data_IF_043817120145
#
_entry.id   IF_043817120145
#
_cell.length_a   1.000
_cell.length_b   1.000
_cell.length_c   1.000
_cell.angle_alpha   90.00
_cell.angle_beta   90.00
_cell.angle_gamma   90.00
#
_symmetry.space_group_name_H-M   'P 1'
#
loop_
_entity.id
_entity.type
_entity.pdbx_description
1 polymer ?
#
# COMPACT_ATOMS: atom_id res chain seq x y z
N UNK A 1 -42.25 -13.71 -28.18
CA UNK A 1 -41.05 -14.30 -28.89
C UNK A 1 -40.16 -13.66 -28.28
N UNK A 2 -38.88 -14.44 -27.56
CA UNK A 2 -38.60 -13.73 -26.45
C UNK A 2 -37.63 -12.88 -26.98
N UNK A 3 -37.51 -11.66 -25.84
CA UNK A 3 -36.44 -10.55 -25.53
C UNK A 3 -36.36 -11.55 -24.34
N UNK A 4 -34.85 -11.69 -23.74
CA UNK A 4 -34.43 -11.71 -22.75
C UNK A 4 -33.32 -11.49 -22.07
N UNK A 5 -32.65 -10.69 -21.43
CA UNK A 5 -31.68 -10.13 -20.93
C UNK A 5 -32.35 -8.77 -19.50
N UNK A 6 -32.52 -9.19 -18.34
CA UNK A 6 -32.51 -9.07 -16.83
C UNK A 6 -31.11 -8.66 -16.45
N UNK A 7 -31.15 -7.99 -15.57
CA UNK A 7 -31.45 -7.01 -14.73
C UNK A 7 -30.62 -6.31 -13.60
N UNK A 8 -30.44 -5.00 -13.93
CA UNK A 8 -30.10 -4.50 -12.84
C UNK A 8 -29.79 -2.58 -13.28
N UNK A 9 -31.00 -2.06 -13.24
CA UNK A 9 -31.37 -0.58 -12.80
C UNK A 9 -33.09 -0.53 -12.93
N UNK A 10 -32.95 -0.04 -12.00
CA UNK A 10 -34.36 0.95 -11.29
C UNK A 10 -34.76 0.78 -10.55
N UNK A 11 -35.05 1.42 -9.78
CA UNK A 11 -35.82 2.21 -8.62
C UNK A 11 -35.85 4.13 -8.76
N UNK A 12 -36.57 4.30 -9.59
CA UNK A 12 -36.81 5.78 -9.25
C UNK A 12 -38.55 5.93 -9.88
N UNK A 13 -39.19 5.97 -8.78
CA UNK A 13 -41.07 6.40 -8.63
C UNK A 13 -40.99 7.26 -7.28
N UNK A 14 -41.44 8.24 -7.93
CA UNK A 14 -42.53 9.73 -7.08
C UNK A 14 -43.72 8.83 -6.25
N UNK A 15 -44.61 9.66 -5.29
CA UNK A 15 -45.24 10.00 -4.40
C UNK A 15 -46.39 9.04 -3.72
N UNK A 16 -46.02 8.52 -2.91
CA UNK A 16 -47.37 8.51 -1.75
C UNK A 16 -46.51 8.43 -0.50
N UNK A 17 -47.23 9.30 0.15
CA UNK A 17 -46.87 9.57 1.55
C UNK A 17 -47.46 8.54 2.88
N UNK A 18 -46.75 8.67 3.95
CA UNK A 18 -47.42 8.11 4.63
C UNK A 18 -46.71 6.38 4.28
N UNK A 19 -45.89 5.85 4.82
CA UNK A 19 -45.63 4.61 5.64
C UNK A 19 -44.24 4.72 5.82
N UNK A 20 -43.87 4.66 7.65
CA UNK A 20 -43.10 4.00 7.75
C UNK A 20 -41.70 3.45 7.09
N UNK A 21 -40.47 3.61 6.84
CA UNK A 21 -39.56 3.37 6.86
C UNK A 21 -38.91 2.31 7.58
N UNK A 22 -38.76 1.31 7.35
CA UNK A 22 -38.23 -0.27 7.32
C UNK A 22 -36.64 0.30 6.81
N UNK A 23 -36.61 0.75 6.51
CA UNK A 23 -34.82 0.92 5.89
C UNK A 23 -34.30 -0.28 6.76
N UNK A 24 -34.01 -1.37 6.69
CA UNK A 24 -33.31 -2.48 6.81
C UNK A 24 -31.67 -1.72 5.74
N UNK A 25 -31.03 -1.22 6.11
CA UNK A 25 -30.06 -1.54 5.34
C UNK A 25 -29.43 -2.42 6.03
N UNK A 26 -29.49 -3.53 4.49
CA UNK A 26 -28.18 -4.43 4.60
C UNK A 26 -27.22 -3.68 4.27
N UNK A 27 -26.24 -3.39 5.45
CA UNK A 27 -25.13 -3.39 4.85
C UNK A 27 -24.01 -4.69 4.56
N UNK A 28 -24.54 -4.78 3.18
CA UNK A 28 -23.95 -6.13 2.56
C UNK A 28 -22.26 -5.51 3.04
N UNK A 29 -21.77 -6.96 3.41
CA UNK A 29 -20.37 -6.65 3.92
C UNK A 29 -19.26 -6.72 2.38
N UNK A 30 -18.85 -5.34 1.86
CA UNK A 30 -18.87 -5.31 0.57
C UNK A 30 -16.76 -5.66 0.44
N UNK A 31 -16.79 -6.55 1.15
CA UNK A 31 -15.57 -7.00 1.04
C UNK A 31 -15.28 -7.60 -0.35
N UNK A 32 -15.52 -7.16 -1.31
CA UNK A 32 -15.06 -7.81 -2.82
C UNK A 32 -13.83 -8.01 -2.78
N UNK A 33 -13.22 -7.02 -2.45
CA UNK A 33 -11.57 -7.59 -2.60
C UNK A 33 -10.76 -7.88 -1.24
N UNK A 34 -9.81 -8.77 -1.31
CA UNK A 34 -8.85 -9.07 -0.46
C UNK A 34 -7.82 -8.43 -0.78
N UNK A 35 -6.70 -7.46 0.23
CA UNK A 35 -5.35 -7.70 0.07
C UNK A 35 -4.17 -8.37 0.51
N UNK A 36 -3.68 -8.84 -0.40
CA UNK A 36 -2.47 -9.76 -0.23
C UNK A 36 -1.24 -9.69 0.32
N UNK A 37 -1.00 -9.98 1.39
CA UNK A 37 -0.09 -9.37 2.16
C UNK A 37 0.67 -10.17 3.24
N UNK A 38 1.85 -10.62 3.42
CA UNK A 38 2.74 -11.31 4.89
C UNK A 38 3.18 -10.68 5.85
N UNK A 39 2.83 -10.73 7.15
CA UNK A 39 2.69 -9.87 7.87
C UNK A 39 2.40 -8.13 7.48
N UNK A 40 3.62 -7.06 7.69
CA UNK A 40 3.56 -5.82 7.26
C UNK A 40 3.80 -6.01 5.63
N UNK A 41 4.68 -6.85 5.01
CA UNK A 41 4.53 -7.08 3.34
C UNK A 41 3.53 -6.83 2.12
N UNK A 42 3.37 -5.69 1.36
CA UNK A 42 2.66 -5.93 0.70
C UNK A 42 3.64 -6.56 -0.42
N UNK A 43 2.53 -7.42 -1.20
CA UNK A 43 3.31 -7.43 -2.74
C UNK A 43 2.29 -6.75 -4.04
N UNK A 44 2.94 -6.72 -4.84
CA UNK A 44 2.21 -6.30 -6.27
C UNK A 44 2.68 -7.26 -7.40
N UNK A 45 1.20 -7.21 -8.20
CA UNK A 45 2.12 -7.75 -9.21
C UNK A 45 2.62 -7.64 -10.29
N UNK A 46 3.85 -8.30 -11.18
CA UNK A 46 4.38 -7.44 -12.13
C UNK A 46 4.12 -8.04 -13.60
N UNK A 47 2.89 -8.65 -13.74
CA UNK A 47 2.04 -8.97 -14.87
C UNK A 47 1.83 -7.69 -15.87
N UNK A 48 1.50 -7.76 -17.41
CA UNK A 48 1.50 -6.46 -17.62
C UNK A 48 -0.60 -6.41 -16.89
N UNK A 49 -0.67 -5.41 -17.03
CA UNK A 49 -1.82 -5.02 -16.82
C UNK A 49 -2.77 -4.51 -18.13
N UNK A 50 -4.23 -4.72 -17.64
CA UNK A 50 -5.17 -4.58 -18.85
C UNK A 50 -5.54 -3.20 -18.99
N UNK A 51 -5.35 -2.26 -18.03
CA UNK A 51 -5.67 -0.96 -17.60
C UNK A 51 -4.91 -0.47 -16.95
N UNK A 52 -4.04 0.80 -16.97
CA UNK A 52 -3.31 1.72 -16.43
C UNK A 52 -3.61 3.03 -16.00
N UNK A 53 -4.34 3.66 -14.62
CA UNK A 53 -4.88 4.99 -14.86
C UNK A 53 -3.94 5.72 -13.21
N UNK A 54 -4.27 6.81 -13.56
CA UNK A 54 -3.24 7.76 -12.29
C UNK A 54 -4.41 8.36 -12.01
N UNK A 55 -4.74 8.72 -10.57
CA UNK A 55 -6.19 9.49 -9.96
C UNK A 55 -4.88 10.21 -9.08
N UNK A 56 -4.04 11.24 -8.93
CA UNK A 56 -3.34 11.99 -8.54
C UNK A 56 -4.41 13.16 -8.14
N UNK A 57 -5.01 13.93 -8.56
CA UNK A 57 -6.11 14.34 -8.34
C UNK A 57 -7.18 14.03 -7.11
N UNK A 58 -7.19 12.44 -6.60
CA UNK A 58 -8.11 12.54 -5.64
C UNK A 58 -7.14 11.91 -4.32
N UNK A 59 -7.63 12.42 -3.11
CA UNK A 59 -7.62 11.76 -2.14
C UNK A 59 -6.75 10.39 -2.08
N UNK A 60 -5.83 9.57 -1.26
CA UNK A 60 -5.69 8.13 -1.04
C UNK A 60 -6.64 7.35 -1.12
N UNK A 61 -7.98 7.66 -0.04
CA UNK A 61 -9.23 6.91 0.23
C UNK A 61 -10.04 6.34 -1.04
N UNK A 62 -10.10 8.18 -1.59
CA UNK A 62 -10.81 8.26 -2.70
C UNK A 62 -10.25 7.59 -4.18
N UNK A 63 -8.98 7.54 -4.45
CA UNK A 63 -8.63 6.68 -5.83
C UNK A 63 -8.52 5.43 -5.25
N UNK A 64 -8.50 4.71 -4.15
CA UNK A 64 -8.46 3.23 -3.65
C UNK A 64 -10.07 2.52 -4.24
N UNK A 65 -10.44 3.80 -3.57
CA UNK A 65 -12.25 3.46 -3.92
C UNK A 65 -12.77 3.45 -5.08
N UNK A 66 -12.42 3.93 -6.17
CA UNK A 66 -12.33 4.37 -7.51
C UNK A 66 -11.51 3.21 -8.13
N UNK A 67 -10.36 2.67 -7.54
CA UNK A 67 -9.46 1.52 -7.77
C UNK A 67 -10.64 0.17 -7.80
N UNK A 68 -11.23 0.01 -6.61
CA UNK A 68 -11.80 -1.08 -6.34
C UNK A 68 -13.13 -1.24 -7.30
N UNK A 69 -13.81 -0.14 -7.31
CA UNK A 69 -15.40 0.40 -8.03
C UNK A 69 -15.25 0.17 -9.39
N UNK A 70 -13.69 0.54 -10.38
CA UNK A 70 -13.25 0.09 -11.57
C UNK A 70 -13.09 -1.07 -11.87
N UNK A 71 -12.25 -1.84 -11.40
CA UNK A 71 -12.21 -3.35 -11.38
C UNK A 71 -14.01 -4.46 -10.99
N UNK A 72 -14.29 -3.80 -9.97
CA UNK A 72 -15.96 -4.55 -9.99
C UNK A 72 -16.66 -4.21 -11.22
N UNK A 73 -16.48 -2.95 -11.99
CA UNK A 73 -17.58 -2.63 -12.77
C UNK A 73 -16.65 -3.61 -14.14
N UNK A 74 -15.27 -3.66 -14.81
CA UNK A 74 -15.09 -4.30 -15.57
C UNK A 74 -15.22 -5.76 -15.51
N UNK A 75 -15.72 -6.85 -15.77
CA UNK A 75 -16.43 -8.28 -15.96
C UNK A 75 -15.22 -8.82 -16.19
N UNK A 76 -13.97 -8.84 -16.86
CA UNK A 76 -12.65 -9.51 -16.92
C UNK A 76 -12.11 -9.08 -15.82
N UNK A 77 -11.98 -8.02 -14.99
CA UNK A 77 -10.96 -7.42 -14.12
C UNK A 77 -11.37 -8.53 -12.78
N UNK A 78 -10.31 -9.08 -12.21
CA UNK A 78 -10.35 -9.87 -11.43
C UNK A 78 -9.38 -10.02 -9.84
N UNK A 79 -7.99 -8.86 -9.94
CA UNK A 79 -7.32 -8.02 -9.31
C UNK A 79 -6.49 -6.99 -9.89
N UNK A 80 -6.26 -5.98 -8.40
CA UNK A 80 -5.60 -5.01 -9.19
C UNK A 80 -4.87 -4.50 -8.30
N UNK A 81 -3.04 -3.80 -8.50
CA UNK A 81 -2.27 -3.04 -7.90
C UNK A 81 -2.66 -1.47 -7.44
N UNK A 82 -2.55 -1.43 -6.40
CA UNK A 82 -2.71 0.09 -5.86
C UNK A 82 -1.91 0.59 -5.48
N UNK A 83 -0.90 1.81 -6.09
CA UNK A 83 -0.10 2.23 -5.68
C UNK A 83 -0.32 3.91 -4.68
N UNK A 84 0.04 3.30 -3.57
CA UNK A 84 -0.32 4.77 -2.71
C UNK A 84 0.01 6.47 -2.59
N UNK A 85 1.60 5.89 -3.18
CA UNK A 85 2.44 7.45 -2.97
C UNK A 85 2.24 8.22 -4.40
N UNK A 86 1.46 7.61 -5.34
CA UNK A 86 0.97 8.21 -6.85
C UNK A 86 -0.69 8.11 -6.94
N UNK A 87 -1.33 7.29 -6.32
CA UNK A 87 -2.46 6.99 -6.46
C UNK A 87 -2.71 6.34 -7.86
N UNK A 88 -1.96 5.67 -8.54
CA UNK A 88 -2.13 4.79 -9.54
C UNK A 88 -2.33 3.32 -9.64
N UNK A 89 -3.60 2.89 -10.02
CA UNK A 89 -4.58 2.05 -10.28
C UNK A 89 -4.23 0.76 -11.50
N UNK A 90 -3.74 -0.37 -11.63
CA UNK A 90 -3.30 -1.16 -12.38
C UNK A 90 -4.07 -2.61 -12.15
N UNK A 91 -5.35 -2.63 -13.29
CA UNK A 91 -6.19 -3.43 -13.56
C UNK A 91 -5.55 -4.80 -13.98
N UNK A 92 -6.00 -6.24 -13.59
CA UNK A 92 -5.77 -7.49 -14.13
C UNK A 92 -7.01 -8.22 -14.44
N UNK A 93 -7.10 -8.86 -15.68
CA UNK A 93 -7.99 -9.69 -16.01
C UNK A 93 -8.01 -11.58 -15.37
N UNK A 94 -6.49 -11.59 -14.92
CA UNK A 94 -6.34 -13.28 -14.65
C UNK A 94 -5.13 -12.93 -13.49
N UNK A 95 -5.93 -14.39 -12.89
CA UNK A 95 -4.66 -14.66 -11.34
C UNK A 95 -3.29 -14.59 -11.92
N UNK A 96 -2.69 -13.71 -11.16
CA UNK A 96 -1.54 -13.26 -11.76
C UNK A 96 0.09 -14.36 -11.07
N UNK A 97 0.56 -14.53 -11.77
CA UNK A 97 1.82 -15.61 -11.37
C UNK A 97 2.95 -14.98 -11.13
N UNK A 98 3.37 -13.45 -11.19
CA UNK A 98 4.37 -13.06 -10.83
C UNK A 98 4.22 -11.41 -9.74
N UNK A 99 4.72 -12.22 -9.27
CA UNK A 99 4.55 -11.02 -7.77
C UNK A 99 6.14 -10.37 -7.12
N UNK A 100 6.11 -8.99 -6.67
CA UNK A 100 7.49 -8.43 -6.26
C UNK A 100 6.89 -7.87 -4.88
N UNK A 101 7.69 -7.29 -3.92
CA UNK A 101 7.65 -6.32 -3.33
C UNK A 101 7.83 -5.05 -3.62
N UNK A 102 7.10 -3.93 -3.86
CA UNK A 102 7.00 -2.69 -4.46
C UNK A 102 6.84 -2.15 -3.12
N UNK A 103 7.55 -1.23 -2.76
CA UNK A 103 7.58 -0.01 -1.56
C UNK A 103 6.26 1.21 -2.01
N UNK A 104 5.00 0.78 -1.03
CA UNK A 104 4.15 1.64 -1.31
C UNK A 104 2.48 0.74 -2.37
N UNK A 105 3.33 -0.16 -2.68
CA UNK A 105 1.77 -0.91 -3.72
C UNK A 105 1.47 -2.00 -2.89
N UNK A 106 0.55 -1.55 -3.16
CA UNK A 106 -1.14 -2.88 -2.43
C UNK A 106 -1.88 -3.79 -3.32
N UNK A 107 -1.41 -4.90 -3.66
CA UNK A 107 -2.66 -5.99 -4.47
C UNK A 107 -3.46 -6.60 -3.70
N UNK A 108 -4.98 -5.98 -4.54
CA UNK A 108 -6.03 -6.51 -4.18
C UNK A 108 -6.73 -7.78 -5.68
N UNK A 109 -7.23 -8.95 -4.53
CA UNK A 109 -7.94 -9.92 -5.91
C UNK A 109 -9.37 -9.63 -5.41
N UNK A 110 -10.13 -10.13 -6.46
CA UNK A 110 -11.26 -10.23 -6.05
C UNK A 110 -11.77 -11.67 -5.09
N UNK A 111 -12.72 -11.97 -3.98
CA UNK A 111 -12.76 -12.78 -3.63
C UNK A 111 -13.73 -13.77 -3.80
N UNK A 112 -14.26 -13.68 -4.80
CA UNK A 112 -15.56 -14.34 -5.46
C UNK A 112 -14.95 -15.21 -6.67
N UNK A 113 -13.71 -15.11 -7.06
CA UNK A 113 -13.09 -16.01 -8.44
C UNK A 113 -12.36 -16.58 -6.86
N UNK A 114 -12.75 -17.59 -6.18
CA UNK A 114 -12.43 -18.40 -5.11
C UNK A 114 -11.67 -19.51 -6.15
N UNK A 115 -10.17 -19.86 -6.34
CA UNK A 115 -9.65 -21.00 -7.11
C UNK A 115 -10.61 -22.07 -6.84
N UNK A 116 -11.08 -22.76 -7.82
CA UNK A 116 -11.70 -23.67 -7.80
C UNK A 116 -10.11 -24.85 -6.83
N UNK A 117 -11.11 -25.15 -5.57
CA UNK A 117 -10.74 -26.43 -4.77
C UNK A 117 -9.11 -27.34 -5.60
N UNK A 118 -8.17 -27.01 -5.37
CA UNK A 118 -6.87 -27.67 -6.01
C UNK A 118 -6.42 -28.68 -5.52
N UNK A 119 -7.11 -30.45 -5.56
CA UNK A 119 -6.46 -31.33 -5.01
C UNK A 119 -4.72 -31.40 -5.23
N UNK A 120 -4.35 -31.68 -4.22
CA UNK A 120 -2.76 -31.85 -3.89
C UNK A 120 -2.89 -33.31 -3.80
N UNK A 121 -1.96 -33.67 -4.68
CA UNK A 121 -1.22 -35.00 -4.68
C UNK A 121 0.41 -34.84 -3.99
N UNK A 122 0.67 -36.03 -2.64
CA UNK A 122 1.78 -35.88 -2.55
C UNK A 122 2.39 -37.04 -1.40
N UNK A 123 4.02 -37.09 -1.94
CA UNK A 123 4.24 -38.53 -1.19
C UNK A 123 5.81 -37.71 -1.00
N UNK A 124 6.14 -38.47 0.89
CA UNK A 124 7.64 -38.27 0.36
C UNK A 124 8.39 -39.42 0.72
N UNK A 125 9.54 -39.62 0.79
CA UNK A 125 10.81 -40.69 0.79
C UNK A 125 11.78 -40.42 1.94
N UNK A 126 11.63 -40.96 3.41
CA UNK A 126 10.65 -41.49 4.26
C UNK A 126 9.49 -41.09 5.09
N UNK A 127 9.69 -39.78 5.56
CA UNK A 127 8.99 -39.15 6.58
C UNK A 127 8.20 -37.64 5.93
N UNK A 128 7.69 -37.00 5.66
CA UNK A 128 6.78 -35.88 5.88
C UNK A 128 6.86 -35.14 7.32
N UNK A 129 7.74 -34.56 8.06
CA UNK A 129 7.47 -33.87 9.20
C UNK A 129 6.49 -32.38 8.80
N UNK A 130 6.90 -31.70 7.90
CA UNK A 130 6.57 -30.37 8.16
C UNK A 130 5.97 -30.09 6.55
N UNK A 131 4.54 -29.14 6.53
CA UNK A 131 4.27 -28.75 5.29
C UNK A 131 3.77 -27.50 5.33
N UNK A 132 3.72 -26.48 4.90
CA UNK A 132 3.92 -25.30 4.69
C UNK A 132 2.79 -24.53 3.32
N UNK A 133 1.74 -24.08 3.50
CA UNK A 133 1.37 -23.29 2.04
C UNK A 133 1.03 -21.58 2.86
N UNK A 134 1.81 -20.81 1.74
CA UNK A 134 1.99 -19.31 2.10
C UNK A 134 2.29 -18.82 3.00
N UNK A 135 3.25 -19.72 4.04
CA UNK A 135 3.79 -19.44 5.12
C UNK A 135 2.94 -20.22 6.73
N UNK A 136 1.69 -20.61 5.98
CA UNK A 136 0.84 -21.50 6.86
C UNK A 136 1.41 -22.73 7.02
N UNK A 137 1.46 -23.41 8.66
CA UNK A 137 2.00 -24.59 8.54
C UNK A 137 0.63 -25.25 8.77
N UNK A 138 0.33 -26.47 8.43
CA UNK A 138 -0.59 -27.25 8.01
C UNK A 138 -0.20 -28.56 9.04
N UNK A 139 -1.27 -29.22 9.55
CA UNK A 139 -0.99 -30.32 10.95
C UNK A 139 -1.05 -31.24 10.11
N UNK A 140 0.39 -31.86 9.86
CA UNK A 140 0.88 -33.39 8.86
C UNK A 140 -0.13 -34.52 9.74
N UNK A 141 0.05 -34.75 11.01
CA UNK A 141 -0.53 -36.10 11.22
C UNK A 141 -2.43 -35.06 11.48
N UNK A 142 -2.99 -34.85 10.90
CA UNK A 142 -4.62 -34.36 10.59
C UNK A 142 -4.78 -34.81 9.24
N UNK A 143 -4.42 -34.17 8.22
CA UNK A 143 -4.32 -34.41 6.67
C UNK A 143 -3.20 -35.59 6.16
N UNK A 144 -2.56 -35.98 6.49
CA UNK A 144 -1.34 -36.55 5.60
C UNK A 144 -1.23 -38.36 6.33
N UNK A 145 -1.98 -38.75 6.46
CA UNK A 145 -2.06 -40.30 7.49
C UNK A 145 -1.30 -40.96 6.78
N UNK A 146 -0.58 -40.81 5.46
CA UNK A 146 0.51 -41.46 4.83
C UNK A 146 1.94 -40.83 4.69
N UNK A 147 2.07 -39.67 5.71
CA UNK A 147 3.14 -38.99 5.88
C UNK A 147 4.65 -40.01 6.00
N UNK A 148 4.22 -41.21 6.18
CA UNK A 148 5.85 -42.05 6.30
C UNK A 148 5.69 -43.78 5.45
N UNK A 149 4.86 -43.28 4.45
CA UNK A 149 4.42 -44.21 3.33
C UNK A 149 4.66 -43.79 2.40
N UNK A 150 6.13 -43.95 1.82
CA UNK A 150 6.76 -43.06 0.57
C UNK A 150 5.86 -43.53 -0.73
N UNK A 151 5.14 -44.84 -0.84
CA UNK A 151 4.27 -45.49 -1.85
C UNK A 151 3.21 -45.00 -2.10
N UNK A 152 2.47 -44.46 -0.86
CA UNK A 152 0.98 -44.15 -0.36
C UNK A 152 0.68 -42.33 -0.76
N UNK A 153 0.72 -41.80 -2.17
CA UNK A 153 0.48 -40.55 -1.61
C UNK A 153 -0.74 -39.90 -1.07
N UNK A 154 -1.00 -39.10 0.14
CA UNK A 154 -1.38 -38.15 0.97
C UNK A 154 -2.38 -37.23 -0.43
N UNK A 155 -3.60 -36.99 -0.28
CA UNK A 155 -4.48 -35.96 -0.67
C UNK A 155 -5.00 -34.77 0.02
N UNK A 156 -4.84 -33.78 -0.52
CA UNK A 156 -4.90 -32.19 0.18
C UNK A 156 -5.93 -31.76 -0.38
N UNK A 157 -6.90 -30.49 -0.20
CA UNK A 157 -7.85 -29.59 -0.64
C UNK A 157 -7.01 -28.40 -0.75
N UNK A 158 -6.33 -27.81 -1.42
CA UNK A 158 -6.09 -26.41 -1.53
C UNK A 158 -7.30 -25.40 -1.76
N UNK A 159 -7.21 -24.44 -0.59
CA UNK A 159 -8.10 -23.77 -0.75
C UNK A 159 -7.23 -22.74 -1.14
N UNK A 160 -7.76 -21.57 -2.39
CA UNK A 160 -7.04 -20.18 -2.26
C UNK A 160 -6.41 -20.55 -3.71
N UNK A 161 -5.09 -18.96 -3.87
CA UNK A 161 -4.16 -19.04 -4.09
C UNK A 161 -3.19 -19.43 -4.00
N UNK A 162 -1.95 -20.42 -3.84
CA UNK A 162 -1.01 -20.52 -3.78
C UNK A 162 0.29 -19.81 -4.35
N UNK A 163 0.91 -19.36 -3.41
CA UNK A 163 2.26 -18.51 -4.09
C UNK A 163 3.59 -18.95 -3.30
N UNK A 164 3.59 -20.00 -2.40
CA UNK A 164 4.42 -20.56 -2.14
C UNK A 164 4.43 -21.96 -1.39
N UNK A 165 4.47 -23.24 -1.61
CA UNK A 165 4.97 -24.27 -0.97
C UNK A 165 5.97 -24.51 -0.09
N UNK A 166 6.17 -25.11 1.13
CA UNK A 166 7.49 -25.33 1.14
C UNK A 166 7.38 -26.84 2.55
N UNK A 167 7.91 -28.01 2.10
CA UNK A 167 8.06 -29.05 3.18
C UNK A 167 9.22 -29.42 3.33
N UNK A 168 9.43 -29.71 4.85
CA UNK A 168 10.28 -30.39 5.36
C UNK A 168 9.72 -31.57 5.25
N UNK A 169 11.08 -32.48 4.56
CA UNK A 169 11.25 -34.05 4.70
C UNK A 169 12.13 -34.64 6.17
N UNK A 170 11.95 -36.21 5.99
CA UNK A 170 13.33 -36.74 7.03
C UNK A 170 13.46 -37.98 6.36
N UNK A 171 14.49 -38.38 5.88
CA UNK A 171 15.41 -39.40 5.34
C UNK A 171 15.80 -40.22 6.14
N UNK A 172 15.17 -41.24 6.57
CA UNK A 172 15.86 -42.39 7.44
C UNK A 172 17.16 -42.95 7.11
N UNK A 173 17.18 -43.88 5.57
CA UNK A 173 17.89 -44.64 4.55
C UNK A 173 17.71 -44.46 3.54
N UNK A 174 18.86 -44.95 2.68
CA UNK A 174 18.90 -45.12 1.27
C UNK A 174 18.63 -43.41 0.75
N UNK A 175 18.19 -43.51 -0.55
CA UNK A 175 17.63 -42.11 -1.04
C UNK A 175 16.53 -41.71 -1.07
N UNK A 176 16.18 -40.88 -0.21
CA UNK A 176 14.68 -39.75 -0.30
C UNK A 176 14.31 -39.05 -1.11
N UNK A 177 13.13 -38.69 -1.56
CA UNK A 177 12.80 -37.30 -1.97
C UNK A 177 11.44 -36.83 -1.87
N UNK A 178 11.21 -36.09 -2.57
CA UNK A 178 9.83 -35.58 -2.42
C UNK A 178 8.88 -35.26 -3.95
N UNK A 179 7.81 -35.80 -3.73
CA UNK A 179 6.63 -35.64 -5.19
C UNK A 179 5.36 -35.17 -4.81
N UNK A 180 5.26 -34.35 -5.80
CA UNK A 180 4.01 -33.51 -5.26
C UNK A 180 3.41 -33.03 -6.90
N UNK A 181 2.32 -33.21 -6.83
CA UNK A 181 1.52 -32.60 -7.79
C UNK A 181 0.00 -31.85 -7.72
N UNK A 182 -0.16 -31.27 -8.46
CA UNK A 182 -1.89 -30.88 -8.70
C UNK A 182 -2.72 -31.12 -9.90
N UNK A 183 -3.53 -31.25 -9.63
CA UNK A 183 -4.08 -32.16 -10.51
C UNK A 183 -4.41 -30.95 -11.76
N UNK A 184 -4.57 -29.77 -11.45
CA UNK A 184 -3.97 -28.58 -12.76
C UNK A 184 -2.83 -28.61 -13.07
N UNK A 185 -1.39 -29.46 -12.74
CA UNK A 185 -0.17 -29.39 -12.59
C UNK A 185 0.88 -28.18 -12.71
N UNK A 186 -0.26 -26.88 -11.43
CA UNK A 186 0.32 -25.68 -11.57
C UNK A 186 1.67 -25.77 -10.20
N UNK A 187 1.38 -27.33 -9.47
CA UNK A 187 2.44 -27.64 -8.38
C UNK A 187 3.24 -28.37 -8.97
N UNK A 188 4.31 -28.83 -9.58
CA UNK A 188 4.74 -30.07 -9.68
C UNK A 188 6.59 -29.97 -9.60
N UNK A 189 6.69 -31.55 -8.88
CA UNK A 189 8.10 -31.54 -8.07
C UNK A 189 9.02 -31.33 -9.46
N UNK A 190 9.91 -30.75 -9.71
CA UNK A 190 11.14 -30.78 -10.61
C UNK A 190 12.29 -29.71 -10.41
N UNK A 191 13.27 -29.73 -10.66
CA UNK A 191 14.85 -29.26 -10.77
C UNK A 191 14.64 -27.35 -10.65
N UNK A 192 13.08 -27.11 -11.00
CA UNK A 192 12.80 -25.08 -10.92
C UNK A 192 12.80 -25.46 -9.07
N UNK A 193 12.46 -26.25 -8.14
CA UNK A 193 12.04 -26.49 -6.89
C UNK A 193 13.79 -26.11 -6.46
N UNK A 194 13.83 -25.21 -4.94
CA UNK A 194 14.96 -24.83 -4.42
C UNK A 194 15.19 -25.88 -2.99
N UNK A 195 15.96 -26.85 -2.97
CA UNK A 195 16.24 -27.56 -1.67
C UNK A 195 17.50 -27.14 -0.66
N UNK A 196 17.01 -27.50 0.56
CA UNK A 196 18.73 -27.86 1.57
C UNK A 196 18.85 -28.26 2.06
N UNK A 197 19.49 -28.72 2.96
CA UNK A 197 19.99 -29.56 4.10
C UNK A 197 20.06 -29.08 5.51
N UNK A 198 20.13 -27.61 5.18
CA UNK A 198 20.58 -26.85 6.24
C UNK A 198 19.38 -25.68 6.69
N UNK A 199 18.99 -25.73 7.97
CA UNK A 199 17.65 -25.51 8.22
C UNK A 199 17.94 -23.74 8.50
N UNK A 200 17.08 -23.16 8.08
CA UNK A 200 17.27 -21.51 7.93
C UNK A 200 15.64 -20.77 8.74
N UNK A 201 15.89 -19.97 9.76
CA UNK A 201 14.79 -19.61 10.32
C UNK A 201 13.75 -18.67 9.46
N UNK A 202 12.68 -19.15 9.35
CA UNK A 202 11.66 -18.06 9.03
C UNK A 202 11.33 -19.09 6.79
N UNK A 203 12.17 -19.90 6.58
CA UNK A 203 12.65 -20.75 5.45
C UNK A 203 11.20 -20.28 4.48
N UNK A 204 10.46 -20.96 5.35
CA UNK A 204 8.83 -21.32 5.12
C UNK A 204 7.88 -19.79 4.62
N UNK A 205 8.25 -18.99 5.02
CA UNK A 205 7.39 -17.49 4.82
C UNK A 205 7.79 -17.41 3.22
N UNK A 206 6.74 -16.03 3.22
CA UNK A 206 6.26 -16.27 1.66
C UNK A 206 7.52 -14.78 0.92
N UNK A 207 8.16 -14.37 1.98
CA UNK A 207 8.86 -13.53 1.64
C UNK A 207 10.52 -13.80 1.91
N UNK A 208 11.15 -14.74 1.80
CA UNK A 208 12.13 -15.48 2.57
C UNK A 208 13.13 -15.20 0.89
N UNK A 209 14.34 -15.19 1.03
CA UNK A 209 15.29 -15.31 -0.17
C UNK A 209 15.86 -16.76 -0.34
N UNK A 210 15.43 -17.13 -1.14
CA UNK A 210 16.21 -18.57 -0.98
C UNK A 210 17.26 -18.72 -2.56
N UNK A 211 17.51 -17.67 -3.29
CA UNK A 211 18.46 -17.43 -4.44
C UNK A 211 19.78 -18.03 -3.77
N UNK A 212 20.18 -17.78 -2.62
CA UNK A 212 21.36 -18.61 -2.49
C UNK A 212 21.08 -20.77 -2.08
N UNK A 213 19.87 -21.08 -2.54
CA UNK A 213 19.55 -22.15 -2.18
C UNK A 213 19.83 -23.09 -3.77
N UNK A 214 20.45 -23.98 -3.93
CA UNK A 214 20.16 -24.66 -4.96
C UNK A 214 19.61 -25.46 -5.80
N UNK A 215 19.31 -25.43 -7.06
CA UNK A 215 18.50 -26.22 -7.39
C UNK A 215 17.98 -27.68 -7.12
N UNK A 216 16.62 -28.06 -6.79
CA UNK A 216 16.82 -29.31 -6.57
C UNK A 216 17.15 -30.59 -7.21
N UNK A 217 18.04 -31.18 -6.74
CA UNK A 217 18.10 -32.50 -7.71
C UNK A 217 17.09 -33.25 -8.23
N UNK A 218 16.95 -33.78 -8.96
CA UNK A 218 15.71 -34.46 -9.70
C UNK A 218 16.02 -36.09 -10.15
N UNK A 219 15.61 -36.93 -9.39
CA UNK A 219 16.28 -38.43 -9.25
C UNK A 219 16.00 -38.84 -10.37
N UNK A 220 16.81 -39.82 -11.27
CA UNK A 220 16.36 -40.44 -12.79
C UNK A 220 16.20 -41.77 -12.39
N UNK A 221 16.11 -42.03 -11.45
CA UNK A 221 15.67 -43.55 -10.90
C UNK A 221 14.99 -43.90 -9.54
N UNK A 222 13.99 -43.48 -9.50
CA UNK A 222 12.96 -43.85 -7.99
C UNK A 222 11.75 -44.67 -8.85
N UNK A 223 11.65 -45.84 -8.05
CA UNK A 223 10.39 -47.26 -8.27
C UNK A 223 9.54 -46.16 -8.28
N UNK A 224 8.59 -46.03 -9.25
CA UNK A 224 7.22 -45.73 -9.26
C UNK A 224 6.30 -46.83 -8.91
N UNK A 225 5.69 -46.92 -8.09
CA UNK A 225 4.64 -48.46 -7.35
C UNK A 225 3.50 -47.82 -8.41
N UNK A 226 2.48 -48.71 -8.72
CA UNK A 226 0.85 -48.37 -9.05
C UNK A 226 0.60 -47.39 -8.90
N UNK A 227 0.52 -47.20 -6.81
CA UNK A 227 -0.18 -46.24 -6.91
C UNK A 227 -0.24 -44.75 -6.84
N UNK A 228 1.50 -44.94 -7.44
CA UNK A 228 2.34 -43.25 -8.12
C UNK A 228 1.49 -43.13 -9.16
N UNK A 229 1.36 -43.70 -9.74
CA UNK A 229 0.74 -43.29 -11.48
C UNK A 229 0.57 -42.25 -11.44
N UNK A 230 -0.82 -41.41 -10.84
CA UNK A 230 -1.36 -40.18 -11.05
C UNK A 230 -0.16 -38.68 -10.89
N UNK A 231 0.89 -39.45 -9.71
CA UNK A 231 1.84 -38.20 -10.32
C UNK A 231 2.87 -38.53 -10.80
N UNK A 232 3.09 -39.56 -11.61
CA UNK A 232 3.92 -39.66 -13.06
C UNK A 232 3.14 -38.96 -14.07
N UNK A 233 1.78 -39.71 -14.70
CA UNK A 233 0.92 -39.10 -15.29
C UNK A 233 1.20 -37.53 -15.32
N UNK A 234 0.96 -36.60 -14.29
CA UNK A 234 1.07 -34.91 -13.88
C UNK A 234 2.44 -34.66 -14.39
N UNK A 235 3.20 -35.39 -14.63
CA UNK A 235 4.71 -35.20 -14.51
C UNK A 235 5.76 -34.91 -13.68
N UNK A 236 5.22 -35.35 -12.32
CA UNK A 236 5.81 -34.91 -11.23
C UNK A 236 7.40 -35.48 -11.26
N UNK A 237 8.23 -35.20 -10.74
CA UNK A 237 9.42 -36.15 -10.89
C UNK A 237 9.92 -36.05 -8.99
N UNK A 238 10.38 -36.85 -8.70
CA UNK A 238 11.17 -37.06 -7.54
C UNK A 238 12.07 -36.05 -7.56
N UNK A 239 11.98 -35.32 -6.27
CA UNK A 239 13.46 -34.16 -6.02
C UNK A 239 14.28 -34.33 -4.88
N UNK A 240 15.21 -34.18 -4.79
CA UNK A 240 15.89 -33.83 -3.25
C UNK A 240 17.01 -32.91 -3.25
N UNK A 241 17.47 -32.93 -2.44
CA UNK A 241 18.56 -32.14 -2.24
C UNK A 241 19.96 -32.71 -2.63
N UNK A 242 20.14 -33.55 -2.15
CA UNK A 242 21.27 -34.63 -2.58
C UNK A 242 21.07 -35.49 -2.68
N UNK A 243 21.68 -37.08 -3.68
CA UNK A 243 22.02 -38.49 -3.86
C UNK A 243 22.04 -39.32 -2.30
N UNK A 244 22.67 -38.48 -1.57
CA UNK A 244 23.26 -39.52 -0.27
C UNK A 244 23.16 -38.98 1.15
N UNK A 245 22.03 -38.93 1.49
CA UNK A 245 21.53 -38.13 3.35
C UNK A 245 20.87 -39.30 3.81
N UNK A 246 21.81 -40.25 4.17
CA UNK A 246 20.64 -41.09 5.63
C UNK A 246 20.40 -40.02 6.81
N UNK A 247 19.08 -40.45 7.32
CA UNK A 247 19.08 -39.49 8.50
C UNK A 247 19.21 -38.43 8.43
N UNK A 248 18.67 -37.96 8.00
CA UNK A 248 18.80 -36.53 7.51
C UNK A 248 17.25 -35.45 6.79
N UNK A 249 17.37 -33.97 7.41
CA UNK A 249 16.33 -33.42 6.84
C UNK A 249 16.48 -32.60 5.50
N UNK A 250 15.19 -33.05 5.00
CA UNK A 250 15.11 -31.42 3.63
C UNK A 250 14.24 -31.24 3.74
N UNK A 251 14.91 -29.63 3.16
CA UNK A 251 13.99 -28.53 3.50
C UNK A 251 13.44 -28.08 2.03
N UNK A 252 12.58 -28.24 1.41
CA UNK A 252 12.60 -28.01 -0.17
C UNK A 252 10.91 -26.82 -0.24
N UNK A 253 11.16 -25.53 -1.29
CA UNK A 253 10.19 -24.84 -1.58
C UNK A 253 10.07 -25.01 -2.59
N UNK A 254 8.93 -23.90 -3.10
CA UNK A 254 9.02 -23.38 -4.43
C UNK A 254 8.00 -22.21 -4.44
N UNK A 255 8.60 -21.33 -4.95
CA UNK A 255 8.03 -19.86 -4.37
C UNK A 255 7.74 -19.46 -6.09
N UNK A 256 6.43 -19.72 -6.15
CA UNK A 256 5.49 -18.94 -7.66
C UNK A 256 5.49 -17.78 -7.44
N UNK A 257 6.15 -16.87 -6.60
CA UNK A 257 6.10 -15.13 -6.74
C UNK A 257 7.78 -15.00 -7.75
N UNK A 258 7.64 -14.55 -8.52
CA UNK A 258 8.88 -14.56 -9.34
C UNK A 258 9.90 -13.68 -8.43
N UNK A 259 11.01 -13.84 -8.06
CA UNK A 259 11.76 -12.90 -7.84
C UNK A 259 12.12 -12.32 -9.17
N UNK A 260 12.10 -11.04 -9.00
CA UNK A 260 12.65 -9.71 -9.67
C UNK A 260 14.07 -9.08 -9.26
N UNK A 261 14.87 -10.03 -9.25
CA UNK A 261 15.32 -9.83 -8.29
C UNK A 261 16.87 -8.63 -9.64
N UNK A 262 16.89 -8.88 -10.55
CA UNK A 262 17.72 -7.97 -11.56
C UNK A 262 17.24 -7.20 -12.64
N UNK A 263 15.78 -6.46 -13.09
CA UNK A 263 15.40 -6.14 -13.84
C UNK A 263 15.37 -5.00 -14.02
N UNK A 264 15.33 -4.21 -12.56
CA UNK A 264 14.87 -2.95 -12.53
C UNK A 264 16.21 -2.08 -13.07
N UNK A 265 17.22 -2.44 -13.69
CA UNK A 265 18.26 -1.31 -13.99
C UNK A 265 18.37 -1.08 -15.60
N UNK A 266 17.09 -1.96 -16.02
CA UNK A 266 17.12 -2.06 -18.00
C UNK A 266 15.97 -1.31 -18.67
N UNK A 267 14.72 -0.83 -17.54
CA UNK A 267 13.79 -0.58 -18.11
C UNK A 267 13.68 0.83 -18.00
N UNK A 268 14.18 0.97 -16.63
CA UNK A 268 14.06 2.98 -16.62
C UNK A 268 14.80 3.65 -17.81
N UNK A 269 15.22 3.25 -18.75
CA UNK A 269 15.95 4.38 -19.58
C UNK A 269 14.79 4.60 -20.60
N UNK A 270 13.97 4.11 -20.92
CA UNK A 270 13.08 4.17 -21.99
C UNK A 270 12.10 4.79 -21.79
N UNK A 271 10.93 4.86 -20.73
CA UNK A 271 9.95 5.51 -20.74
C UNK A 271 10.09 7.02 -20.20
N UNK A 272 11.14 7.90 -20.23
CA UNK A 272 11.28 9.03 -19.79
C UNK A 272 10.74 9.92 -20.77
N UNK A 273 10.29 9.42 -22.18
CA UNK A 273 10.51 10.48 -23.33
C UNK A 273 9.12 11.07 -23.65
N UNK A 274 8.21 11.11 -23.04
CA UNK A 274 6.88 11.68 -23.52
C UNK A 274 6.13 12.72 -22.70
N UNK A 275 6.29 13.92 -23.24
CA UNK A 275 5.86 15.17 -22.83
C UNK A 275 4.14 15.46 -23.08
N UNK A 276 3.60 15.61 -21.68
CA UNK A 276 2.24 15.56 -22.06
C UNK A 276 2.23 16.74 -20.81
N UNK A 277 1.71 18.64 -20.77
CA UNK A 277 1.51 19.33 -19.70
C UNK A 277 0.17 19.39 -19.64
N UNK A 278 -0.22 19.12 -18.38
CA UNK A 278 -2.09 19.97 -17.85
C UNK A 278 -1.87 20.15 -16.31
N UNK A 279 -2.65 20.84 -15.59
CA UNK A 279 -2.15 21.35 -14.20
C UNK A 279 -2.21 20.80 -13.26
N UNK A 280 -1.59 21.26 -12.24
CA UNK A 280 -1.56 21.01 -10.79
C UNK A 280 -2.85 21.85 -9.72
N UNK A 281 -3.04 21.98 -8.33
CA UNK A 281 -2.85 22.14 -7.18
C UNK A 281 -4.58 22.34 -6.35
N UNK A 282 -4.46 21.88 -5.24
CA UNK A 282 -5.54 22.28 -4.32
C UNK A 282 -4.94 22.24 -3.23
N UNK A 283 -4.31 22.82 -2.15
CA UNK A 283 -4.00 22.83 -0.65
C UNK A 283 -5.38 23.84 -0.38
N UNK A 284 -5.50 23.29 1.00
CA UNK A 284 -6.72 24.23 1.94
C UNK A 284 -6.22 24.02 3.16
N UNK A 285 -5.28 25.45 3.72
CA UNK A 285 -5.24 24.80 5.20
C UNK A 285 -6.09 26.11 6.16
N UNK A 286 -6.51 24.58 7.44
CA UNK A 286 -7.36 25.71 8.35
C UNK A 286 -6.70 26.54 9.13
N UNK A 287 -7.38 27.54 9.78
CA UNK A 287 -7.12 28.72 10.20
C UNK A 287 -7.49 28.83 11.83
N UNK A 288 -6.20 28.46 12.79
CA UNK A 288 -6.58 27.88 13.77
C UNK A 288 -5.38 29.17 14.94
N UNK A 289 -5.97 29.62 15.66
CA UNK A 289 -5.23 30.73 16.67
C UNK A 289 -5.27 30.31 17.81
N UNK A 290 -4.24 29.75 18.63
CA UNK A 290 -4.68 29.54 20.22
C UNK A 290 -5.49 27.90 20.45
N UNK A 291 -5.40 27.36 19.70
CA UNK A 291 -6.35 26.39 19.53
C UNK A 291 -8.27 26.64 19.73
N UNK A 292 -8.30 27.91 19.23
CA UNK A 292 -9.71 28.74 18.96
C UNK A 292 -10.20 28.52 17.30
N UNK A 293 -10.45 28.01 16.89
CA UNK A 293 -11.00 28.19 15.27
C UNK A 293 -11.84 29.54 14.89
N UNK A 294 -11.70 29.89 13.99
CA UNK A 294 -12.32 31.32 13.39
C UNK A 294 -13.15 30.98 12.26
N UNK A 295 -14.40 32.17 12.33
CA UNK A 295 -14.99 31.69 10.97
C UNK A 295 -15.31 33.24 10.35
N UNK A 296 -15.58 32.99 9.57
CA UNK A 296 -16.29 34.29 8.70
C UNK A 296 -17.08 35.18 8.86
N UNK A 297 -17.84 36.28 9.00
CA UNK A 297 -19.02 36.44 9.56
C UNK A 297 -19.37 37.67 8.48
N UNK A 298 -18.92 37.80 7.06
CA UNK A 298 -18.96 37.93 5.93
C UNK A 298 -19.99 37.50 5.30
N UNK A 299 -21.02 37.87 4.49
CA UNK A 299 -21.43 37.15 3.90
C UNK A 299 -21.27 36.28 2.55
N UNK A 300 -21.57 34.72 2.97
CA UNK A 300 -21.78 33.56 2.23
C UNK A 300 -22.12 34.15 0.92
N UNK A 301 -21.67 33.58 -0.60
CA UNK A 301 -22.51 33.87 -1.85
C UNK A 301 -23.31 32.36 -2.08
N UNK A 302 -23.19 31.12 -1.09
CA UNK A 302 -23.27 29.78 -1.13
C UNK A 302 -23.25 29.32 0.53
N UNK A 303 -24.67 29.06 0.91
CA UNK A 303 -24.84 28.07 1.76
C UNK A 303 -25.89 27.25 2.07
N UNK A 304 -25.03 25.75 2.55
CA UNK A 304 -25.31 24.47 2.09
C UNK A 304 -25.35 23.22 3.08
N UNK A 305 -26.41 22.68 3.89
CA UNK A 305 -26.56 21.66 4.91
C UNK A 305 -26.69 20.28 4.48
N UNK A 306 -25.66 19.57 5.04
CA UNK A 306 -25.82 17.94 4.68
C UNK A 306 -25.51 17.24 5.99
N UNK A 307 -26.59 17.14 6.31
CA UNK A 307 -27.25 16.30 7.82
C UNK A 307 -27.02 14.97 7.67
N UNK A 308 -26.96 14.47 6.52
CA UNK A 308 -27.01 12.78 6.36
C UNK A 308 -25.44 12.16 6.20
N UNK A 309 -24.61 13.09 5.86
CA UNK A 309 -23.31 12.70 5.63
C UNK A 309 -22.32 12.96 6.95
N UNK A 310 -21.51 12.30 7.55
CA UNK A 310 -20.94 12.44 8.12
C UNK A 310 -19.51 13.56 8.58
N UNK A 311 -19.30 14.17 9.51
CA UNK A 311 -18.30 15.33 9.79
C UNK A 311 -17.51 15.54 8.56
N UNK A 312 -16.28 14.15 8.11
CA UNK A 312 -15.53 13.96 7.28
C UNK A 312 -16.04 14.13 6.04
N UNK A 313 -16.71 13.55 5.80
CA UNK A 313 -17.64 13.66 3.88
C UNK A 313 -17.71 14.82 3.63
N UNK A 314 -18.96 15.71 4.83
CA UNK A 314 -19.07 17.03 4.46
C UNK A 314 -17.96 17.89 4.76
N UNK A 315 -17.40 17.82 5.04
CA UNK A 315 -15.65 19.14 5.24
C UNK A 315 -15.28 18.61 3.71
N UNK A 316 -14.82 17.35 3.13
CA UNK A 316 -14.64 17.07 1.95
C UNK A 316 -15.34 17.57 1.05
N UNK A 317 -16.63 17.45 1.18
CA UNK A 317 -17.71 18.20 -0.12
C UNK A 317 -17.46 19.55 -0.26
N UNK A 318 -17.38 20.24 1.30
CA UNK A 318 -17.74 21.80 1.04
C UNK A 318 -15.85 22.13 0.64
N UNK A 319 -14.88 21.57 0.72
CA UNK A 319 -13.67 22.08 0.33
C UNK A 319 -13.77 21.90 -1.40
N UNK A 320 -14.43 20.56 -1.86
CA UNK A 320 -14.38 20.21 -3.22
C UNK A 320 -15.51 20.82 -4.14
N UNK A 321 -16.51 21.99 -3.06
CA UNK A 321 -16.90 22.31 -3.72
C UNK A 321 -16.64 23.76 -4.01
N UNK A 322 -15.68 24.39 -3.06
CA UNK A 322 -15.04 26.05 -3.50
C UNK A 322 -14.20 25.78 -4.26
N UNK A 323 -13.61 24.90 -4.36
CA UNK A 323 -12.43 24.42 -5.49
C UNK A 323 -12.83 24.12 -6.93
N UNK A 324 -14.37 23.56 -7.00
CA UNK A 324 -14.40 23.69 -8.37
C UNK A 324 -15.79 24.89 -8.36
N UNK A 325 -15.68 26.11 -7.68
CA UNK A 325 -16.50 27.45 -7.81
C UNK A 325 -15.80 28.33 -8.55
N UNK A 326 -15.55 28.88 -9.75
CA UNK A 326 -14.95 29.74 -9.85
C UNK A 326 -15.26 30.68 -9.04
N UNK A 327 -14.72 31.17 -8.55
CA UNK A 327 -14.76 32.72 -7.51
C UNK A 327 -14.45 32.42 -6.22
N UNK A 328 -14.27 31.06 -5.62
CA UNK A 328 -14.51 30.84 -4.54
C UNK A 328 -13.17 31.17 -3.87
N UNK A 329 -13.03 31.67 -2.93
CA UNK A 329 -11.80 31.75 -2.03
C UNK A 329 -11.43 31.46 -0.92
N UNK A 330 -12.18 30.72 -0.23
CA UNK A 330 -12.35 30.18 0.96
C UNK A 330 -13.95 29.49 1.45
N UNK A 331 -13.41 28.86 2.70
CA UNK A 331 -15.31 28.76 2.98
C UNK A 331 -15.16 28.32 4.74
N UNK A 332 -16.33 28.34 5.22
CA UNK A 332 -16.61 28.21 6.64
C UNK A 332 -17.16 26.93 6.41
N UNK A 333 -16.87 25.96 7.46
CA UNK A 333 -17.11 24.42 7.92
C UNK A 333 -18.10 24.51 9.16
N UNK A 334 -18.81 23.99 9.61
CA UNK A 334 -19.42 24.39 10.88
C UNK A 334 -19.84 23.01 11.07
N UNK A 335 -18.95 22.37 12.23
CA UNK A 335 -19.21 20.98 12.70
C UNK A 335 -20.02 20.65 13.26
N UNK A 336 -21.24 20.89 14.16
CA UNK A 336 -22.30 20.68 14.79
C UNK A 336 -23.04 20.95 14.12
N UNK A 337 -23.32 21.16 12.63
CA UNK A 337 -24.68 21.43 11.73
C UNK A 337 -24.56 20.49 10.08
N UNK A 338 -23.06 20.15 10.23
CA UNK A 338 -22.96 19.80 8.81
C UNK A 338 -23.18 20.84 7.79
N UNK A 339 -22.62 22.39 7.93
CA UNK A 339 -22.86 23.29 7.21
C UNK A 339 -21.87 23.95 6.41
N UNK A 340 -21.86 23.91 5.05
CA UNK A 340 -20.75 24.82 4.54
C UNK A 340 -21.50 25.90 4.06
N UNK A 341 -19.80 26.94 4.28
CA UNK A 341 -20.00 28.74 3.66
C UNK A 341 -19.37 28.57 2.62
N UNK A 342 -19.78 29.09 1.40
CA UNK A 342 -18.60 29.56 0.71
C UNK A 342 -18.52 31.20 0.31
N UNK A 343 -17.19 31.88 -0.11
CA UNK A 343 -17.04 33.14 -0.06
C UNK A 343 -16.05 32.94 -0.99
N UNK A 344 -16.64 33.98 -1.85
CA UNK A 344 -15.85 34.71 -3.74
C UNK A 344 -14.58 35.42 -3.08
N UNK A 345 -14.57 36.12 -2.18
CA UNK A 345 -14.06 38.05 -1.73
C UNK A 345 -13.26 37.61 -0.73
N UNK A 346 -12.15 38.55 -0.31
CA UNK A 346 -11.19 38.47 0.40
C UNK A 346 -12.26 38.79 1.68
N UNK A 347 -12.05 38.63 3.23
CA UNK A 347 -12.70 38.50 4.42
C UNK A 347 -12.57 39.20 5.28
N UNK A 348 -13.00 40.18 5.67
CA UNK A 348 -12.51 41.11 6.18
C UNK A 348 -13.34 41.28 8.05
N UNK A 349 -13.87 40.36 8.18
CA UNK A 349 -14.66 40.26 9.52
C UNK A 349 -14.57 38.65 10.10
N UNK A 350 -14.15 38.75 11.20
CA UNK A 350 -14.07 37.43 11.52
C UNK A 350 -14.65 36.90 13.56
N UNK A 351 -15.22 35.91 13.26
CA UNK A 351 -15.80 36.02 15.09
C UNK A 351 -15.35 34.10 15.42
N UNK A 352 -15.44 34.23 16.57
CA UNK A 352 -15.01 32.45 17.22
C UNK A 352 -16.23 32.24 17.47
N UNK A 353 -17.23 31.03 16.81
CA UNK A 353 -18.39 30.64 16.48
C UNK A 353 -17.79 29.24 17.32
N UNK A 354 -18.72 28.98 18.06
CA UNK A 354 -18.38 27.65 18.59
C UNK A 354 -18.71 25.74 17.65
N UNK A 355 -17.70 25.31 17.35
CA UNK A 355 -17.76 24.12 16.35
C UNK A 355 -17.52 24.52 14.96
N UNK A 356 -16.91 25.90 14.48
CA UNK A 356 -16.84 26.26 12.91
C UNK A 356 -15.29 26.49 12.35
N UNK A 357 -14.83 26.23 11.75
CA UNK A 357 -13.55 26.14 10.94
C UNK A 357 -13.63 26.70 9.72
N UNK A 358 -12.19 27.69 9.86
CA UNK A 358 -12.42 28.05 8.40
C UNK A 358 -11.09 27.63 7.43
N UNK A 359 -11.21 27.70 6.32
CA UNK A 359 -9.71 27.32 5.14
C UNK A 359 -9.47 28.05 4.04
N UNK A 360 -8.06 28.45 4.11
CA UNK A 360 -7.39 29.05 2.93
C UNK A 360 -7.10 28.17 1.92
N UNK A 361 -6.45 28.85 1.00
CA UNK A 361 -5.17 28.08 -0.33
C UNK A 361 -4.47 29.04 -0.81
N UNK A 362 -3.07 29.29 -0.78
CA UNK A 362 -2.22 28.91 -1.48
C UNK A 362 -0.47 28.68 -0.68
N UNK A 363 0.53 27.79 -1.39
CA UNK A 363 1.90 28.43 -1.75
C UNK A 363 2.89 29.09 -0.93
N UNK A 364 3.61 27.95 0.23
CA UNK A 364 5.28 28.43 0.75
C UNK A 364 4.95 28.34 1.52
N UNK A 365 5.73 28.22 3.30
CA UNK A 365 5.72 27.97 4.61
C UNK A 365 6.57 29.23 5.34
N UNK A 366 5.89 29.64 6.34
CA UNK A 366 6.26 30.88 7.00
C UNK A 366 5.68 30.11 8.50
N UNK A 367 6.89 29.53 9.31
CA UNK A 367 6.77 29.42 10.48
C UNK A 367 7.46 29.80 11.17
N UNK A 368 6.48 30.82 12.25
CA UNK A 368 7.45 31.62 14.02
C UNK A 368 6.86 30.84 14.78
N UNK A 369 6.97 30.70 15.81
CA UNK A 369 6.56 30.77 17.46
C UNK A 369 6.51 31.93 18.23
N UNK A 370 5.65 32.44 19.40
CA UNK A 370 5.91 33.41 19.98
C UNK A 370 6.62 34.02 20.60
N UNK A 371 8.04 32.04 20.58
CA UNK A 371 8.81 32.80 21.94
C UNK A 371 10.05 32.59 20.65
N UNK A 372 9.78 32.58 19.42
CA UNK A 372 11.15 32.18 18.43
C UNK A 372 11.92 31.39 18.38
N UNK A 373 11.25 30.21 19.00
CA UNK A 373 12.13 29.24 19.54
C UNK A 373 12.08 28.23 18.01
N UNK A 374 10.86 27.95 17.15
CA UNK A 374 10.34 28.11 15.52
C UNK A 374 11.03 29.45 14.87
N UNK A 375 11.59 29.58 13.74
CA UNK A 375 11.80 30.92 13.27
C UNK A 375 12.17 30.03 12.32
N UNK A 376 11.77 30.60 10.71
CA UNK A 376 11.99 30.31 8.90
C UNK A 376 13.29 31.39 9.22
N UNK A 377 14.36 30.50 8.72
CA UNK A 377 15.64 31.49 9.00
C UNK A 377 16.86 30.71 7.93
N UNK A 378 17.92 30.94 7.87
CA UNK A 378 19.15 30.52 7.03
C UNK A 378 19.58 29.29 8.06
N UNK A 379 19.19 28.80 9.21
CA UNK A 379 19.25 27.79 10.33
C UNK A 379 18.68 26.45 9.62
N UNK A 380 17.37 26.60 8.64
CA UNK A 380 16.73 25.49 8.43
C UNK A 380 17.64 25.11 7.24
N UNK A 381 17.80 23.78 6.71
CA UNK A 381 18.10 23.67 5.84
C UNK A 381 17.27 22.61 4.60
N UNK A 382 17.35 22.72 3.53
CA UNK A 382 16.30 22.07 2.11
C UNK A 382 17.19 21.85 1.78
N UNK A 383 16.56 20.47 0.47
CA UNK A 383 16.53 19.86 -0.73
C UNK A 383 15.30 19.89 -1.25
N UNK A 384 16.24 19.72 -2.83
CA UNK A 384 15.10 19.29 -3.64
C UNK A 384 14.95 17.96 -3.87
N UNK A 385 15.77 16.81 -3.56
CA UNK A 385 15.83 15.96 -3.20
C UNK A 385 15.28 14.51 -2.42
N UNK A 386 13.82 13.89 -2.74
CA UNK A 386 13.63 13.11 -1.46
C UNK A 386 14.96 12.25 -0.89
N UNK A 387 14.94 12.25 0.35
CA UNK A 387 16.00 11.32 1.08
C UNK A 387 15.20 10.20 1.76
N UNK A 388 15.66 8.86 1.68
CA UNK A 388 14.60 8.26 3.01
C UNK A 388 15.15 8.60 4.25
N UNK A 389 14.02 8.53 5.16
CA UNK A 389 14.54 8.91 6.57
C UNK A 389 14.94 10.47 7.02
N UNK A 390 14.53 11.53 6.22
CA UNK A 390 15.13 12.67 6.56
C UNK A 390 13.99 13.05 7.65
N UNK A 391 13.01 12.84 7.88
CA UNK A 391 12.34 13.26 9.16
C UNK A 391 12.66 12.28 10.40
N UNK A 392 13.75 12.05 10.50
CA UNK A 392 14.26 11.15 11.73
C UNK A 392 14.85 12.09 12.65
N UNK A 393 14.58 12.33 13.69
CA UNK A 393 15.57 13.14 14.56
C UNK A 393 17.24 13.24 14.68
N UNK A 394 17.74 11.68 14.31
CA UNK A 394 19.25 11.62 14.34
C UNK A 394 19.75 11.55 12.46
N UNK A 395 18.77 12.18 11.68
CA UNK A 395 19.30 12.17 10.79
C UNK A 395 20.23 13.52 10.18
N UNK A 396 21.24 12.71 9.33
CA UNK A 396 22.52 13.67 8.73
C UNK A 396 22.40 14.70 7.72
N UNK A 397 21.43 15.85 8.17
CA UNK A 397 21.19 16.86 6.75
C UNK A 397 22.63 17.64 6.74
N UNK A 398 23.74 17.23 6.68
CA UNK A 398 25.01 17.95 6.17
C UNK A 398 25.30 18.56 5.21
N UNK A 399 24.45 17.84 4.34
CA UNK A 399 24.98 17.58 2.98
C UNK A 399 23.86 18.44 2.02
N UNK A 400 22.80 19.19 3.18
CA UNK A 400 21.44 19.66 2.59
C UNK A 400 21.93 21.27 2.46
N UNK A 401 21.41 22.03 1.35
CA UNK A 401 22.39 23.66 1.52
C UNK A 401 20.93 24.10 2.54
N UNK A 402 21.79 25.06 2.99
CA UNK A 402 21.32 26.40 3.94
C UNK A 402 19.98 26.79 3.16
N UNK A 403 18.86 26.74 4.07
CA UNK A 403 17.79 28.23 3.44
C UNK A 403 18.28 29.16 3.05
N UNK A 404 17.95 29.75 1.80
CA UNK A 404 18.12 30.87 1.26
C UNK A 404 16.84 31.90 2.03
N UNK A 405 17.65 33.29 2.58
CA UNK A 405 16.74 34.16 3.28
C UNK A 405 16.50 35.18 1.25
N UNK A 406 15.69 34.72 0.71
CA UNK A 406 15.23 35.57 -0.05
C UNK A 406 14.65 37.14 0.98
N UNK A 407 15.61 37.97 0.89
CA UNK A 407 15.41 39.06 2.14
C UNK A 407 14.10 39.89 2.13
N UNK A 408 13.67 41.05 2.84
CA UNK A 408 12.74 41.75 3.09
C UNK A 408 12.21 42.15 2.24
N UNK A 409 11.68 41.15 1.19
CA UNK A 409 10.82 41.89 -0.41
C UNK A 409 9.86 42.69 0.87
N UNK A 410 10.20 43.98 0.83
CA UNK A 410 8.26 45.04 0.68
C UNK A 410 7.49 44.65 -0.16
N UNK A 411 6.74 43.46 0.17
CA UNK A 411 5.70 43.18 -0.45
C UNK A 411 4.99 44.02 -0.45
N UNK A 412 4.58 44.63 -1.83
CA UNK A 412 3.96 46.03 -2.31
C UNK A 412 2.45 45.61 -1.89
N UNK A 413 1.98 44.53 -1.69
CA UNK A 413 0.62 44.28 -1.19
C UNK A 413 0.79 43.44 0.47
N UNK A 414 0.09 43.74 1.25
CA UNK A 414 -0.34 43.49 2.32
C UNK A 414 -0.35 42.46 2.97
N UNK A 415 0.91 41.84 3.34
CA UNK A 415 1.37 40.77 3.95
C UNK A 415 2.25 40.93 5.19
N UNK A 416 1.85 41.73 6.12
CA UNK A 416 2.46 42.46 7.31
C UNK A 416 3.19 40.86 7.42
N UNK A 417 4.35 41.36 8.24
CA UNK A 417 5.61 40.36 8.80
C UNK A 417 4.86 39.64 9.76
N UNK A 418 4.65 38.44 10.53
CA UNK A 418 4.28 37.92 11.07
C UNK A 418 5.04 38.30 12.52
N UNK A 419 4.55 39.46 13.43
CA UNK A 419 5.21 39.71 14.45
C UNK A 419 6.55 40.24 14.25
N UNK A 420 7.37 41.02 13.45
CA UNK A 420 8.35 41.44 13.69
C UNK A 420 9.50 40.92 14.38
N UNK A 421 9.75 39.88 14.00
CA UNK A 421 10.53 39.12 14.75
C UNK A 421 11.67 37.72 13.66
N UNK A 422 11.70 39.14 12.69
CA UNK A 422 12.85 38.22 11.17
C UNK A 422 12.31 36.98 10.80
N UNK A 423 11.21 36.85 10.76
CA UNK A 423 11.31 35.21 9.79
C UNK A 423 11.19 35.73 8.87
N UNK A 424 12.01 34.50 7.90
CA UNK A 424 12.25 35.06 6.55
C UNK A 424 11.79 33.66 5.40
N UNK A 425 11.47 34.01 4.70
CA UNK A 425 10.53 33.02 3.51
C UNK A 425 12.04 32.27 3.09
N UNK A 426 12.18 30.73 3.02
CA UNK A 426 12.87 30.20 2.74
C UNK A 426 12.87 28.90 1.55
N UNK A 427 12.51 29.43 -0.19
CA UNK A 427 12.37 28.34 -1.02
C UNK A 427 14.61 28.54 -1.67
N UNK A 428 15.13 27.22 -2.11
CA UNK A 428 16.37 27.49 -2.87
C UNK A 428 16.38 28.57 -3.89
N UNK A 429 16.94 29.32 -4.18
CA UNK A 429 17.37 30.27 -4.80
C UNK A 429 17.04 29.76 -6.70
N UNK A 430 16.62 28.49 -7.30
CA UNK A 430 16.39 28.25 -8.38
C UNK A 430 15.05 28.42 -8.35
N UNK A 431 14.79 28.96 -9.76
CA UNK A 431 13.57 29.51 -10.66
C UNK A 431 12.58 28.03 -10.79
N UNK A 432 12.32 27.45 -10.06
CA UNK A 432 11.68 26.20 -10.12
C UNK A 432 10.21 26.48 -9.73
N UNK A 433 9.21 26.67 -10.65
CA UNK A 433 7.79 27.08 -10.69
C UNK A 433 6.95 25.92 -10.13
N UNK A 434 6.79 24.62 -9.68
CA UNK A 434 6.79 23.41 -9.54
C UNK A 434 7.74 22.80 -8.57
N UNK A 435 8.49 23.15 -7.82
CA UNK A 435 9.59 22.49 -7.16
C UNK A 435 8.64 21.41 -5.85
N UNK A 436 9.13 20.48 -5.59
CA UNK A 436 8.61 20.12 -3.77
C UNK A 436 10.46 20.39 -3.31
N UNK A 437 9.90 20.79 -2.02
CA UNK A 437 11.19 20.95 -1.42
C UNK A 437 11.01 20.45 0.25
N UNK A 438 11.75 19.78 0.66
CA UNK A 438 12.20 19.30 1.74
C UNK A 438 12.94 19.87 2.67
N UNK A 439 12.57 20.30 3.98
CA UNK A 439 13.06 21.64 4.89
C UNK A 439 12.89 20.61 5.91
N UNK A 440 14.53 20.95 6.51
CA UNK A 440 14.41 20.02 8.13
C UNK A 440 15.40 21.57 9.13
N UNK A 441 15.23 21.52 9.77
CA UNK A 441 15.32 22.03 11.31
C UNK A 441 16.27 21.38 12.51
N UNK A 442 17.42 21.16 12.66
CA UNK A 442 17.65 19.95 13.87
C UNK A 442 17.48 20.84 15.06
N UNK A 443 17.43 20.63 15.99
CA UNK A 443 17.18 20.85 17.43
C UNK A 443 18.84 20.54 18.25
N UNK A 444 19.07 19.56 17.84
CA UNK A 444 20.15 18.77 18.72
C UNK A 444 21.30 19.23 18.87
N UNK A 445 21.71 20.33 18.66
CA UNK A 445 22.82 21.42 19.16
C UNK A 445 22.41 21.72 20.40
N UNK A 446 21.46 22.44 20.46
CA UNK A 446 20.59 23.01 22.12
C UNK A 446 21.27 21.69 23.39
N UNK A 447 20.92 20.67 23.18
CA UNK A 447 21.02 19.60 23.70
C UNK A 447 22.36 19.48 24.30
N UNK A 448 23.67 19.47 23.67
CA UNK A 448 24.70 19.62 24.08
C UNK A 448 25.40 20.46 24.76
N UNK A 449 24.46 21.82 24.99
CA UNK A 449 24.98 22.56 25.76
C UNK A 449 24.64 22.88 27.05
N UNK A 450 23.49 22.24 27.55
CA UNK A 450 22.94 22.17 28.61
C UNK A 450 23.45 21.28 30.11
N UNK A 451 23.90 20.10 29.26
CA UNK A 451 24.94 18.66 30.01
C UNK A 451 25.95 19.39 30.49
N UNK A 452 26.65 20.26 30.54
CA UNK A 452 28.25 20.38 30.78
C UNK A 452 28.62 21.84 31.37
N UNK A 453 27.27 22.13 31.73
CA UNK A 453 27.46 23.70 32.93
C UNK A 453 27.06 23.16 34.26
N UNK A 454 27.05 21.40 34.43
CA UNK A 454 26.54 21.64 36.02
C UNK A 454 27.49 20.66 37.01
N UNK A 455 29.06 20.96 36.61
CA UNK A 455 29.78 19.94 37.45
C UNK A 455 30.91 20.82 37.67
N UNK A 456 30.83 22.28 37.90
CA UNK A 456 31.94 23.00 38.60
C UNK A 456 31.46 23.96 39.69
N UNK A 457 30.91 23.41 40.79
CA UNK A 457 30.41 24.31 41.93
C UNK A 457 30.37 23.40 43.27
N UNK A 458 31.56 22.73 43.54
CA UNK A 458 31.64 22.33 45.08
C UNK A 458 32.68 21.69 45.23
N UNK A 459 33.58 22.71 46.01
CA UNK A 459 35.21 22.32 45.91
C UNK A 459 35.70 23.48 46.65
#
# INVERSE_FOLDING_TARGET
MYFKKNFCSLVCITMCSDLLLHSTIIATESNCFRKFEDGTVSFCSCDPAIEDRSWSTFSFLEALMLCSMRCSQTDSCVAYNFFNATNQCQLFNQTLNKFSVLPGCQYYYKRDKIPKMKQLLITVDDKLEKIYFNGMSISVGENFPHAASWDLPDTYDLSGNIFLVAVMAFNINGVGGILISTSDKYILTNETWKCTTTLYDGWYKIIYNDSAWPAAFVLEKHEFTSSLNALKEAGAEWITNAIDGENCFYYCRKSFIGTLHNVFTQHLSLLCSRNLTYPTDLHAVGFEEDNVSFCSCDHPYEDRSWSTFSFLEVLMLCSMRCSQTAGCVAYNFFSATNQCQLFNQTLNKFSVLPGCQYYLIKDGFIASTSDSYILTNETWKCTKNYYDGWYKINYNDSFWSAGSVIGNHEFSDGLKSLNGTGSYWTPETSNCQHCLYYCRKSFTELIGRSLCQLSSGSG
#
